data_IF_656067407003
#
_entry.id   IF_656067407003
#
_cell.length_a   1.000
_cell.length_b   1.000
_cell.length_c   1.000
_cell.angle_alpha   90.00
_cell.angle_beta   90.00
_cell.angle_gamma   90.00
#
_symmetry.space_group_name_H-M   'P 1'
#
loop_
_entity.id
_entity.type
_entity.pdbx_description
1 polymer ?
#
# COMPACT_ATOMS: atom_id res chain seq x y z
N UNK A 1 -3.55 -7.35 23.50
CA UNK A 1 -4.65 -6.90 24.00
C UNK A 1 -5.65 -7.10 24.18
N UNK A 2 -6.34 -8.13 24.72
CA UNK A 2 -7.62 -9.07 24.48
C UNK A 2 -7.87 -9.50 25.73
N UNK A 3 -7.82 -8.71 26.75
CA UNK A 3 -8.88 -8.92 27.69
C UNK A 3 -10.22 -8.37 28.48
N UNK A 4 -11.36 -8.84 28.20
CA UNK A 4 -12.60 -8.19 27.73
C UNK A 4 -12.92 -7.81 29.03
N UNK A 5 -12.67 -7.96 30.34
CA UNK A 5 -12.60 -7.27 31.25
C UNK A 5 -11.92 -6.01 31.68
N UNK A 6 -11.04 -5.56 31.66
CA UNK A 6 -10.29 -4.39 31.23
C UNK A 6 -9.80 -3.57 29.97
N UNK A 7 -10.13 -4.02 29.29
CA UNK A 7 -10.29 -3.22 27.68
C UNK A 7 -11.32 -3.01 27.30
N UNK A 8 -11.89 -1.80 27.36
CA UNK A 8 -12.91 -1.07 25.85
C UNK A 8 -12.37 -0.60 25.12
N UNK A 9 -13.17 -1.02 23.95
CA UNK A 9 -12.67 -0.72 22.71
C UNK A 9 -14.15 0.34 22.01
N UNK A 10 -13.82 1.65 21.86
CA UNK A 10 -15.20 2.13 21.04
C UNK A 10 -14.37 2.64 20.08
N UNK A 11 -15.28 3.06 19.36
CA UNK A 11 -15.53 3.61 17.83
C UNK A 11 -16.37 4.83 17.70
N UNK A 12 -16.71 5.81 16.46
CA UNK A 12 -17.00 6.91 15.78
C UNK A 12 -18.97 6.33 16.40
N UNK A 13 -19.48 5.36 15.89
CA UNK A 13 -20.22 4.78 15.81
C UNK A 13 -20.99 4.07 17.28
N UNK A 14 -20.30 3.81 17.84
CA UNK A 14 -20.32 3.45 19.05
C UNK A 14 -20.75 4.91 20.53
N UNK A 15 -20.20 5.65 20.30
CA UNK A 15 -20.19 7.14 21.19
C UNK A 15 -21.51 8.06 20.87
N UNK A 16 -21.60 7.81 19.08
CA UNK A 16 -22.88 8.59 18.76
C UNK A 16 -24.38 7.89 18.68
N UNK A 17 -23.94 6.60 19.17
CA UNK A 17 -24.52 5.66 19.03
C UNK A 17 -25.60 5.45 20.07
N UNK A 18 -24.76 5.50 21.16
CA UNK A 18 -25.19 6.00 22.97
C UNK A 18 -24.07 7.35 23.87
N UNK A 19 -24.58 8.17 23.83
CA UNK A 19 -24.01 9.30 24.30
C UNK A 19 -23.67 9.10 25.64
N UNK A 20 -23.54 8.33 26.14
CA UNK A 20 -22.88 7.39 28.03
C UNK A 20 -21.85 6.51 27.75
N UNK A 21 -21.79 5.48 26.50
CA UNK A 21 -21.24 4.65 26.40
C UNK A 21 -19.75 5.07 27.30
N UNK A 22 -18.84 5.97 26.46
CA UNK A 22 -17.14 6.46 26.58
C UNK A 22 -17.41 6.97 28.22
N UNK A 23 -18.65 7.67 28.65
CA UNK A 23 -18.63 8.47 30.72
C UNK A 23 -18.31 6.77 31.40
N UNK A 24 -19.69 5.61 30.55
CA UNK A 24 -19.42 4.58 31.00
C UNK A 24 -18.65 3.67 31.11
N UNK A 25 -17.87 3.29 30.14
CA UNK A 25 -16.33 2.78 29.92
C UNK A 25 -15.36 3.20 30.79
N UNK A 26 -15.14 4.43 30.58
CA UNK A 26 -14.18 5.79 32.19
C UNK A 26 -14.50 5.44 33.33
N UNK A 27 -15.38 5.53 33.50
CA UNK A 27 -15.94 5.18 35.66
C UNK A 27 -16.18 4.08 35.77
N UNK A 28 -16.27 3.06 34.49
CA UNK A 28 -16.29 1.24 35.07
C UNK A 28 -14.87 0.93 35.97
N UNK A 29 -14.83 0.21 36.97
CA UNK A 29 -13.72 -0.40 37.81
C UNK A 29 -13.15 -1.48 37.01
N UNK A 30 -12.09 -1.77 37.35
CA UNK A 30 -11.02 -3.34 37.21
C UNK A 30 -12.18 -4.40 38.04
N UNK A 31 -12.82 -5.28 37.32
CA UNK A 31 -13.21 -6.36 38.26
C UNK A 31 -12.10 -7.38 38.94
N UNK A 32 -11.23 -7.59 38.65
CA UNK A 32 -10.18 -8.38 38.83
C UNK A 32 -8.78 -7.59 39.29
N UNK A 33 -8.92 -6.63 39.54
CA UNK A 33 -7.61 -5.74 39.46
C UNK A 33 -6.97 -5.33 38.56
N UNK A 34 -6.13 -4.42 38.73
CA UNK A 34 -5.29 -3.68 38.14
C UNK A 34 -5.82 -2.50 37.40
N UNK A 35 -5.34 -1.65 36.45
CA UNK A 35 -5.77 -0.59 35.30
C UNK A 35 -6.42 -1.26 34.45
N UNK A 36 -7.28 -0.31 34.01
CA UNK A 36 -8.24 -0.66 33.00
C UNK A 36 -7.99 0.38 31.83
N UNK A 37 -7.92 -0.02 30.19
CA UNK A 37 -7.51 0.50 28.98
C UNK A 37 -9.29 1.10 28.48
N UNK A 38 -9.26 2.11 28.16
CA UNK A 38 -10.45 3.07 27.48
C UNK A 38 -9.40 2.94 26.18
N UNK A 39 -10.11 2.30 24.75
CA UNK A 39 -9.33 2.63 23.80
C UNK A 39 -10.77 3.57 22.55
N UNK A 40 -10.10 4.54 21.93
CA UNK A 40 -11.36 5.21 21.66
C UNK A 40 -10.63 5.21 20.10
N UNK A 41 -11.45 5.17 18.88
CA UNK A 41 -10.86 5.17 17.47
C UNK A 41 -11.92 6.24 16.72
N UNK A 42 -11.22 7.30 17.08
CA UNK A 42 -11.54 8.84 16.18
C UNK A 42 -11.28 9.16 14.31
N UNK A 43 -12.27 9.24 13.81
CA UNK A 43 -11.87 9.38 13.01
C UNK A 43 -11.85 10.61 12.37
N UNK A 44 -11.64 11.76 13.29
CA UNK A 44 -11.56 13.51 13.38
C UNK A 44 -12.50 14.17 12.18
N UNK A 45 -13.19 13.48 11.83
CA UNK A 45 -14.29 14.26 10.58
C UNK A 45 -15.88 15.02 11.58
N UNK A 46 -15.87 14.73 12.54
CA UNK A 46 -17.13 14.59 13.04
C UNK A 46 -16.77 15.73 14.34
N UNK A 47 -16.91 17.29 14.15
CA UNK A 47 -17.15 18.34 15.21
C UNK A 47 -17.46 17.58 16.62
N UNK A 48 -18.99 16.93 16.30
CA UNK A 48 -19.86 16.97 17.53
C UNK A 48 -18.85 15.77 18.53
N UNK A 49 -18.21 14.97 17.65
CA UNK A 49 -17.88 13.63 18.80
C UNK A 49 -16.21 14.54 19.01
N UNK A 50 -15.74 15.32 18.28
CA UNK A 50 -13.95 16.08 18.68
C UNK A 50 -14.81 17.15 19.84
N UNK A 51 -15.55 17.10 20.28
CA UNK A 51 -16.20 18.30 21.40
C UNK A 51 -16.45 17.32 22.55
N UNK A 52 -16.98 16.24 22.63
CA UNK A 52 -17.29 15.31 23.60
C UNK A 52 -16.14 14.26 23.81
N UNK A 53 -15.22 13.78 23.09
CA UNK A 53 -14.16 13.38 23.40
C UNK A 53 -13.44 14.49 24.10
N UNK A 54 -12.95 15.93 23.89
CA UNK A 54 -12.26 16.48 24.55
C UNK A 54 -12.62 17.06 26.09
N UNK A 55 -14.06 17.15 26.38
CA UNK A 55 -15.22 16.96 27.56
C UNK A 55 -14.43 16.09 28.37
N UNK A 56 -14.66 14.40 27.81
CA UNK A 56 -14.70 13.81 28.18
C UNK A 56 -12.97 13.50 28.89
N UNK A 57 -12.01 13.96 28.13
CA UNK A 57 -10.11 13.47 28.40
C UNK A 57 -10.10 14.85 29.45
N UNK A 58 -10.68 15.97 29.74
CA UNK A 58 -10.52 17.07 30.44
C UNK A 58 -10.95 16.30 31.84
N UNK A 59 -12.36 16.07 31.48
CA UNK A 59 -12.89 15.63 33.23
C UNK A 59 -12.08 14.38 33.51
N UNK A 60 -11.58 13.69 32.77
CA UNK A 60 -10.67 12.07 32.76
C UNK A 60 -9.28 12.92 33.58
N UNK A 61 -8.88 13.96 33.56
CA UNK A 61 -7.35 14.30 33.54
C UNK A 61 -7.65 15.04 34.81
N UNK A 62 -9.16 15.62 35.05
CA UNK A 62 -9.10 16.02 36.53
C UNK A 62 -9.82 15.29 37.52
N UNK A 63 -9.42 14.38 36.88
CA UNK A 63 -10.18 12.93 37.91
C UNK A 63 -11.61 12.74 38.27
N UNK A 64 -11.83 13.38 37.53
CA UNK A 64 -13.83 13.47 37.59
C UNK A 64 -14.29 11.84 37.21
N UNK A 65 -13.29 10.83 36.74
CA UNK A 65 -13.72 9.80 36.44
C UNK A 65 -13.05 8.25 37.16
N UNK A 66 -12.99 7.02 36.94
CA UNK A 66 -12.05 6.07 37.28
C UNK A 66 -10.67 6.28 37.27
N UNK A 67 -9.75 6.49 38.03
CA UNK A 67 -8.54 6.80 38.35
C UNK A 67 -7.79 5.77 37.67
N UNK A 68 -8.06 4.25 37.45
CA UNK A 68 -7.32 3.12 37.36
C UNK A 68 -7.88 2.88 35.86
N UNK A 69 -8.20 3.68 35.40
CA UNK A 69 -8.36 3.78 33.96
C UNK A 69 -7.84 5.22 33.25
N UNK A 70 -7.01 3.97 32.14
CA UNK A 70 -6.06 4.97 31.10
C UNK A 70 -6.92 5.24 30.12
N UNK A 71 -7.18 6.48 29.28
CA UNK A 71 -7.76 6.39 28.09
C UNK A 71 -6.57 7.22 27.08
N UNK A 72 -6.73 6.20 25.83
CA UNK A 72 -6.22 5.99 24.75
C UNK A 72 -7.02 6.57 23.71
N UNK A 73 -7.12 7.80 23.00
CA UNK A 73 -7.51 8.22 21.92
C UNK A 73 -6.66 8.07 20.59
N UNK A 74 -7.38 7.35 19.60
CA UNK A 74 -5.89 6.68 18.17
C UNK A 74 -7.04 7.73 17.85
N UNK A 75 -6.69 9.20 17.16
CA UNK A 75 -7.33 10.15 15.79
C UNK A 75 -6.87 10.65 14.62
N UNK A 76 -7.68 10.05 13.77
CA UNK A 76 -7.54 10.19 12.38
C UNK A 76 -6.25 12.04 12.26
N UNK A 77 -6.34 12.49 11.10
CA UNK A 77 -5.84 13.92 10.65
C UNK A 77 -6.20 15.31 12.11
N UNK A 78 -5.94 15.51 13.39
CA UNK A 78 -6.66 16.58 13.90
C UNK A 78 -5.88 17.78 13.81
N UNK A 79 -6.58 18.76 13.20
CA UNK A 79 -6.23 20.46 12.31
C UNK A 79 -6.16 21.31 14.14
N UNK A 80 -5.41 22.36 13.52
CA UNK A 80 -5.26 23.24 15.14
C UNK A 80 -6.62 23.58 15.87
N UNK A 81 -7.49 23.81 14.92
CA UNK A 81 -9.15 24.38 15.96
C UNK A 81 -9.61 22.96 16.53
N UNK A 82 -9.41 22.05 16.50
CA UNK A 82 -9.65 20.36 17.47
C UNK A 82 -10.14 21.11 18.53
N UNK A 83 -10.75 20.55 19.37
CA UNK A 83 -11.24 20.61 20.37
C UNK A 83 -10.31 19.56 21.57
N UNK A 84 -10.36 18.28 20.62
CA UNK A 84 -9.55 17.27 21.29
C UNK A 84 -8.20 17.63 21.37
N UNK A 85 -7.60 18.00 20.31
CA UNK A 85 -6.22 18.48 20.14
C UNK A 85 -6.09 19.23 20.75
N UNK A 86 -6.26 20.60 21.13
CA UNK A 86 -6.72 21.87 22.17
C UNK A 86 -6.22 20.88 23.68
N UNK A 87 -7.66 20.36 23.94
CA UNK A 87 -7.54 19.43 25.24
C UNK A 87 -6.73 18.52 25.49
N UNK A 88 -5.60 17.75 25.00
CA UNK A 88 -4.91 16.99 24.80
C UNK A 88 -3.51 17.73 25.11
N UNK A 89 -3.13 18.83 24.24
CA UNK A 89 -2.00 19.57 24.45
C UNK A 89 -1.80 20.50 25.41
N UNK A 90 -2.94 21.06 25.82
CA UNK A 90 -3.28 21.74 26.87
C UNK A 90 -3.01 21.20 28.69
N UNK A 91 -3.41 20.03 28.61
CA UNK A 91 -3.85 19.38 30.05
C UNK A 91 -2.52 18.77 30.58
N UNK A 92 -2.60 19.08 32.12
CA UNK A 92 -1.10 18.52 32.55
C UNK A 92 -1.48 16.63 32.77
N UNK A 93 -3.10 16.47 32.96
CA UNK A 93 -3.27 14.53 33.03
C UNK A 93 -3.23 14.05 31.59
N UNK A 94 -3.12 14.66 30.26
CA UNK A 94 -3.14 14.38 28.99
C UNK A 94 -1.80 14.80 28.47
N UNK A 95 -1.54 13.98 26.93
CA UNK A 95 -0.63 14.30 26.13
C UNK A 95 -1.01 14.14 24.74
N UNK A 96 -1.17 14.83 24.15
CA UNK A 96 -0.98 14.54 22.71
C UNK A 96 0.06 14.16 21.98
N UNK A 97 0.12 13.14 21.32
CA UNK A 97 1.43 12.47 20.61
C UNK A 97 1.04 12.35 18.64
N UNK A 98 1.63 13.28 18.48
CA UNK A 98 1.85 13.40 16.68
C UNK A 98 2.24 12.83 15.69
N UNK A 99 1.71 11.99 15.47
CA UNK A 99 1.94 10.90 14.60
C UNK A 99 1.87 11.36 13.08
N UNK A 100 3.20 11.57 12.06
CA UNK A 100 3.42 12.28 11.20
C UNK A 100 3.29 11.14 10.62
N UNK A 101 3.09 11.47 9.01
CA UNK A 101 3.73 10.48 8.05
C UNK A 101 4.97 10.36 7.47
N UNK A 102 6.02 9.39 7.22
CA UNK A 102 7.05 9.36 6.94
C UNK A 102 7.54 10.13 5.62
N UNK A 103 8.04 11.08 5.93
CA UNK A 103 8.76 11.59 4.02
C UNK A 103 10.14 10.61 4.62
N UNK A 104 10.61 10.85 3.16
CA UNK A 104 11.97 9.84 2.45
C UNK A 104 13.19 10.23 3.41
N UNK A 105 13.29 11.37 4.10
CA UNK A 105 14.27 11.70 5.54
C UNK A 105 14.16 10.98 6.09
N UNK A 106 12.84 10.65 7.04
CA UNK A 106 12.85 10.02 8.03
C UNK A 106 12.89 8.21 7.85
N UNK A 107 12.08 7.91 6.99
CA UNK A 107 12.82 6.55 6.27
C UNK A 107 14.19 6.40 6.37
N UNK A 108 15.37 7.47 5.78
CA UNK A 108 16.47 6.99 5.66
C UNK A 108 16.98 6.71 6.95
N UNK A 109 16.64 7.41 7.95
CA UNK A 109 17.16 7.77 9.19
C UNK A 109 16.33 6.40 9.60
N UNK A 110 15.68 6.14 9.87
CA UNK A 110 15.53 4.80 10.56
C UNK A 110 16.03 3.84 10.12
N UNK A 111 16.51 3.11 8.64
CA UNK A 111 17.05 2.26 7.94
C UNK A 111 18.16 2.05 8.74
N UNK A 112 18.87 3.60 9.05
CA UNK A 112 20.38 3.93 9.47
C UNK A 112 20.59 3.50 10.85
N UNK A 113 19.41 3.73 11.89
CA UNK A 113 19.18 3.73 13.28
C UNK A 113 19.09 2.32 13.62
N UNK A 114 18.19 0.93 12.50
CA UNK A 114 17.94 -0.05 12.36
C UNK A 114 19.22 -0.98 12.35
N UNK A 115 20.18 -0.43 11.11
CA UNK A 115 21.26 -0.87 10.62
C UNK A 115 22.06 -0.96 11.66
N UNK A 116 22.38 0.23 12.14
CA UNK A 116 23.03 0.57 13.31
C UNK A 116 23.02 -0.36 14.95
N UNK A 117 21.98 -0.49 14.97
CA UNK A 117 21.83 -1.47 16.04
C UNK A 117 22.54 -2.41 16.07
N UNK A 118 22.82 -3.68 14.83
CA UNK A 118 22.56 -4.71 14.54
C UNK A 118 24.57 -4.39 14.22
N UNK A 119 24.78 -3.25 13.91
CA UNK A 119 26.60 -2.55 13.58
C UNK A 119 26.70 -3.30 12.36
N UNK A 120 25.54 -2.90 11.55
CA UNK A 120 25.68 -2.96 9.99
C UNK A 120 25.57 -1.56 9.52
N UNK A 121 25.57 -1.98 8.01
CA UNK A 121 25.46 -0.19 7.01
C UNK A 121 25.21 -0.64 5.71
N UNK A 122 24.99 0.55 5.62
CA UNK A 122 24.93 0.66 4.20
C UNK A 122 25.40 2.08 3.25
N UNK A 123 26.44 1.80 2.40
CA UNK A 123 26.60 3.28 1.28
C UNK A 123 25.54 4.38 1.27
N UNK A 124 25.80 5.54 0.61
CA UNK A 124 24.59 6.20 0.61
C UNK A 124 23.60 5.81 -0.32
N UNK A 125 24.91 5.84 -1.52
CA UNK A 125 23.92 5.34 -2.41
C UNK A 125 22.65 4.17 -2.85
N UNK A 126 23.15 3.02 -2.27
CA UNK A 126 22.62 1.97 -1.62
C UNK A 126 21.58 2.17 -0.88
N UNK A 127 21.73 3.11 0.30
CA UNK A 127 20.72 3.67 1.51
C UNK A 127 19.70 4.25 0.81
N UNK A 128 19.95 5.18 -0.62
CA UNK A 128 18.87 5.84 -1.64
C UNK A 128 18.20 5.05 -2.22
N UNK A 129 18.81 3.88 -2.49
CA UNK A 129 17.85 3.20 -3.36
C UNK A 129 17.52 1.99 -2.68
N UNK A 130 17.52 1.63 -1.49
CA UNK A 130 16.64 0.79 -0.30
C UNK A 130 15.52 1.45 0.12
N UNK A 131 15.74 2.53 0.63
CA UNK A 131 14.39 3.53 0.72
C UNK A 131 13.61 3.92 -0.21
N UNK A 132 14.14 3.88 -1.31
CA UNK A 132 12.96 4.12 -2.98
C UNK A 132 12.34 2.50 -2.76
N UNK A 133 12.59 1.94 -2.61
CA UNK A 133 12.16 -0.03 -2.26
C UNK A 133 11.09 -0.43 -1.55
N UNK A 134 11.38 0.56 -0.34
CA UNK A 134 10.48 0.16 1.34
C UNK A 134 9.35 0.22 0.43
N UNK A 135 8.43 -0.84 1.16
CA UNK A 135 6.63 -0.70 0.85
C UNK A 135 6.39 0.54 2.42
N UNK A 136 5.28 1.18 1.87
CA UNK A 136 4.81 2.48 2.06
C UNK A 136 4.33 2.11 3.92
N UNK A 137 4.21 0.70 3.92
CA UNK A 137 3.56 0.54 5.44
C UNK A 137 4.41 -0.03 6.20
N UNK A 138 4.60 1.03 7.53
CA UNK A 138 6.04 0.62 8.27
C UNK A 138 6.03 -0.59 8.99
N UNK A 139 5.13 -1.70 9.09
CA UNK A 139 5.15 -2.77 9.75
C UNK A 139 5.98 -3.75 8.82
N UNK A 140 5.83 -4.09 7.38
CA UNK A 140 6.41 -4.72 6.16
C UNK A 140 7.81 -3.90 6.26
N UNK A 141 8.03 -1.96 6.40
CA UNK A 141 9.04 -1.96 6.13
C UNK A 141 10.39 -1.92 7.12
N UNK A 142 9.93 -2.62 8.23
CA UNK A 142 10.56 -3.01 9.57
C UNK A 142 11.22 -4.19 9.03
N UNK A 143 10.30 -5.01 8.75
CA UNK A 143 10.58 -6.31 8.27
C UNK A 143 11.68 -6.32 7.21
N UNK A 144 11.36 -5.63 6.18
CA UNK A 144 12.64 -5.47 5.12
C UNK A 144 13.94 -4.85 5.62
N UNK A 145 13.71 -4.04 6.70
CA UNK A 145 15.21 -3.67 7.25
C UNK A 145 15.58 -4.45 8.02
N UNK A 146 14.98 -5.41 9.04
CA UNK A 146 15.65 -6.63 9.83
C UNK A 146 16.33 -7.95 9.02
N UNK A 147 15.34 -7.62 7.54
CA UNK A 147 15.78 -8.92 6.82
C UNK A 147 17.16 -8.53 6.14
N UNK A 148 17.26 -7.30 6.09
CA UNK A 148 18.68 -6.90 5.32
C UNK A 148 19.71 -6.95 5.88
N UNK A 149 19.29 -6.35 7.53
CA UNK A 149 20.34 -6.45 8.84
C UNK A 149 20.75 -8.22 8.78
N UNK A 150 20.14 -8.67 9.17
CA UNK A 150 20.33 -10.91 9.00
C UNK A 150 20.83 -10.66 8.13
N UNK A 151 20.71 -10.68 6.86
CA UNK A 151 21.61 -10.90 5.72
C UNK A 151 23.06 -10.34 5.85
N UNK A 152 23.24 -9.11 5.86
CA UNK A 152 24.62 -8.81 6.34
C UNK A 152 24.91 -9.27 6.88
N UNK A 153 24.96 -9.60 8.41
CA UNK A 153 25.06 -10.50 9.67
C UNK A 153 25.42 -9.65 10.31
N UNK A 154 24.47 -9.84 11.39
CA UNK A 154 24.49 -8.38 13.15
C UNK A 154 25.85 -8.51 13.43
N UNK A 155 26.41 -7.79 14.19
CA UNK A 155 27.91 -8.04 14.50
C UNK A 155 29.07 -7.72 13.30
N UNK A 156 28.88 -8.25 12.18
CA UNK A 156 29.79 -7.97 11.19
C UNK A 156 30.57 -7.14 11.30
N UNK A 157 30.13 -5.68 11.59
CA UNK A 157 30.80 -4.06 11.26
C UNK A 157 30.82 -3.83 10.07
N UNK A 158 30.25 -5.15 9.17
CA UNK A 158 30.07 -4.27 7.54
C UNK A 158 29.00 -3.81 6.78
N UNK A 159 29.45 -3.33 5.67
CA UNK A 159 28.94 -2.04 5.14
C UNK A 159 28.35 -2.26 3.84
N UNK A 160 27.09 -2.56 3.19
CA UNK A 160 26.99 -2.90 1.78
C UNK A 160 26.78 -1.77 1.03
N UNK A 161 27.53 -1.97 -0.68
CA UNK A 161 27.35 -0.98 -1.45
C UNK A 161 26.25 -1.08 -2.56
N UNK A 162 25.95 -0.67 -3.32
CA UNK A 162 25.12 -0.72 -4.13
C UNK A 162 24.81 -2.52 -4.28
N UNK A 163 26.08 -2.74 -4.96
CA UNK A 163 26.27 -4.06 -5.96
C UNK A 163 25.64 -4.99 -4.32
N UNK A 164 26.52 -5.32 -3.41
CA UNK A 164 25.93 -5.88 -2.32
C UNK A 164 24.63 -6.06 -1.99
N UNK A 165 24.22 -4.57 -2.09
CA UNK A 165 22.67 -4.43 -1.97
C UNK A 165 21.57 -5.04 -3.14
N UNK A 166 21.90 -5.08 -4.30
CA UNK A 166 21.32 -5.84 -5.18
C UNK A 166 21.23 -7.36 -4.67
N UNK A 167 22.73 -8.17 -4.65
CA UNK A 167 22.28 -9.35 -4.32
C UNK A 167 21.66 -9.53 -2.97
N UNK A 168 21.83 -8.57 -1.89
CA UNK A 168 20.80 -8.80 -0.76
C UNK A 168 19.26 -8.69 -1.36
N UNK A 169 18.66 -8.00 -1.75
CA UNK A 169 17.37 -7.92 -1.89
C UNK A 169 16.98 -9.10 -2.91
N UNK A 170 18.27 -9.34 -3.90
CA UNK A 170 17.94 -10.52 -5.02
C UNK A 170 17.39 -9.41 -5.81
N UNK A 171 16.97 -10.72 -6.98
CA UNK A 171 16.22 -10.03 -8.02
C UNK A 171 14.92 -10.56 -8.04
N UNK A 172 14.21 -9.68 -7.67
CA UNK A 172 12.94 -9.28 -7.23
C UNK A 172 12.56 -8.23 -9.02
N UNK A 173 12.19 -8.54 -9.75
CA UNK A 173 11.25 -8.15 -10.91
C UNK A 173 10.57 -7.16 -10.09
N UNK A 174 10.84 -5.60 -10.04
CA UNK A 174 9.76 -4.69 -9.31
C UNK A 174 8.48 -5.02 -10.30
N UNK A 175 7.47 -5.45 -8.92
CA UNK A 175 5.90 -6.02 -9.07
C UNK A 175 5.06 -4.78 -9.67
N UNK A 176 5.11 -5.06 -10.95
CA UNK A 176 4.99 -4.47 -12.35
C UNK A 176 3.82 -4.73 -12.59
N UNK A 177 2.50 -3.80 -12.52
CA UNK A 177 1.42 -4.23 -13.29
C UNK A 177 1.33 -4.06 -14.62
N UNK A 178 2.77 -3.30 -14.89
CA UNK A 178 3.02 -3.39 -16.78
C UNK A 178 3.40 -4.74 -16.93
N UNK A 179 4.56 -5.35 -16.26
CA UNK A 179 4.73 -6.30 -16.59
C UNK A 179 3.92 -7.76 -16.53
N UNK A 180 3.34 -7.58 -15.68
CA UNK A 180 2.33 -8.29 -15.78
C UNK A 180 1.47 -8.21 -17.15
N UNK A 181 0.68 -7.32 -17.11
CA UNK A 181 0.04 -7.24 -19.00
C UNK A 181 0.90 -6.94 -19.85
N UNK A 182 2.18 -7.00 -19.70
CA UNK A 182 3.38 -7.44 -20.75
C UNK A 182 3.05 -8.81 -21.22
N UNK A 183 3.58 -9.86 -19.98
CA UNK A 183 3.32 -11.64 -19.76
C UNK A 183 1.99 -11.71 -20.26
N UNK A 184 1.32 -11.29 -19.84
CA UNK A 184 0.06 -11.47 -20.20
C UNK A 184 -0.42 -11.15 -22.07
N UNK A 185 -0.20 -10.27 -22.76
CA UNK A 185 -0.21 -10.14 -23.62
C UNK A 185 0.85 -10.94 -24.81
N UNK A 186 1.77 -11.33 -24.43
CA UNK A 186 2.97 -12.47 -24.41
C UNK A 186 2.93 -14.03 -24.59
N UNK A 187 1.67 -13.83 -24.16
CA UNK A 187 1.10 -15.67 -23.91
C UNK A 187 1.83 -16.34 -22.75
N UNK A 188 2.09 -15.72 -21.52
CA UNK A 188 2.92 -16.18 -20.51
C UNK A 188 1.92 -15.97 -19.65
N UNK A 189 1.15 -16.61 -18.70
CA UNK A 189 0.10 -17.01 -18.03
C UNK A 189 0.65 -17.06 -16.58
N UNK A 190 1.30 -17.72 -16.13
CA UNK A 190 1.99 -17.94 -14.79
C UNK A 190 3.07 -17.16 -14.63
N UNK A 191 3.92 -16.59 -15.55
CA UNK A 191 4.31 -14.75 -15.10
C UNK A 191 3.28 -14.26 -14.72
N UNK A 192 2.16 -13.95 -15.96
CA UNK A 192 1.28 -12.44 -15.44
C UNK A 192 0.55 -12.61 -14.29
N UNK A 193 0.07 -13.93 -13.67
CA UNK A 193 -0.48 -14.23 -12.75
C UNK A 193 0.31 -14.08 -11.61
N UNK A 194 1.14 -14.60 -11.62
CA UNK A 194 2.49 -14.32 -10.80
C UNK A 194 2.90 -12.59 -9.99
N UNK A 195 2.84 -12.08 -11.23
CA UNK A 195 3.17 -10.55 -11.28
C UNK A 195 2.56 -9.91 -10.93
N UNK A 196 0.93 -10.21 -10.86
CA UNK A 196 0.22 -9.69 -10.50
C UNK A 196 -0.15 -9.67 -9.45
N UNK A 197 -0.63 -11.19 -8.73
CA UNK A 197 -0.84 -11.32 -6.98
C UNK A 197 0.53 -10.25 -6.21
N UNK A 198 1.89 -10.08 -6.82
CA UNK A 198 2.57 -9.91 -6.30
C UNK A 198 2.56 -8.56 -6.11
N UNK A 199 1.82 -7.60 -7.30
CA UNK A 199 1.62 -6.82 -7.52
C UNK A 199 0.19 -6.19 -6.35
N UNK A 200 -0.71 -7.08 -6.17
CA UNK A 200 -1.55 -7.03 -4.92
C UNK A 200 -1.40 -6.73 -3.60
N UNK A 201 -0.44 -7.59 -3.57
CA UNK A 201 0.37 -8.14 -2.25
C UNK A 201 0.97 -6.44 -2.02
N UNK A 202 1.57 -5.70 -2.90
CA UNK A 202 2.32 -4.53 -2.74
C UNK A 202 1.18 -3.31 -2.56
N UNK A 203 0.00 -3.30 -3.06
CA UNK A 203 -1.35 -2.53 -2.63
C UNK A 203 -1.38 -2.10 -3.53
N UNK A 204 -1.07 -2.52 -5.09
CA UNK A 204 -1.71 -2.32 -6.41
C UNK A 204 -2.67 -2.13 -6.85
N UNK A 205 -3.86 -1.18 -6.81
CA UNK A 205 -5.12 -1.49 -7.24
C UNK A 205 -5.75 -2.49 -8.20
N UNK A 206 -6.80 -3.04 -8.05
CA UNK A 206 -7.25 -4.00 -9.56
C UNK A 206 -7.60 -3.01 -10.95
N UNK A 207 -8.13 -2.08 -10.56
CA UNK A 207 -8.26 -0.78 -11.49
C UNK A 207 -7.12 -0.29 -12.15
N UNK A 208 -5.79 -0.05 -11.21
CA UNK A 208 -4.69 0.08 -12.25
C UNK A 208 -4.37 -1.16 -13.31
N UNK A 209 -4.34 -2.20 -12.95
CA UNK A 209 -4.00 -3.62 -13.59
C UNK A 209 -4.79 -3.35 -14.40
N UNK A 210 -6.19 -3.34 -14.59
CA UNK A 210 -7.01 -3.45 -15.98
C UNK A 210 -6.38 -2.20 -17.02
N UNK A 211 -6.58 -0.82 -16.18
CA UNK A 211 -5.76 -0.07 -16.47
C UNK A 211 -4.31 0.08 -17.39
N UNK A 212 -3.66 -0.79 -17.11
CA UNK A 212 -2.18 -1.26 -17.50
C UNK A 212 -2.47 -2.19 -18.44
N UNK A 213 -3.39 -2.95 -18.51
CA UNK A 213 -4.06 -3.89 -19.91
C UNK A 213 -4.37 -3.26 -21.27
N UNK A 214 -4.86 -2.08 -20.68
CA UNK A 214 -5.45 -1.43 -21.70
C UNK A 214 -4.07 -0.63 -22.40
N UNK A 215 -3.43 -0.36 -21.31
CA UNK A 215 -2.42 0.72 -22.26
C UNK A 215 -1.53 -0.26 -23.05
N UNK A 216 -1.10 -1.27 -22.78
CA UNK A 216 -0.47 -2.53 -23.61
C UNK A 216 -1.25 -2.23 -24.89
N UNK A 217 -2.41 -2.98 -24.41
CA UNK A 217 -3.09 -2.81 -25.87
C UNK A 217 -3.08 -1.46 -27.00
N UNK A 218 -2.94 -0.73 -26.04
CA UNK A 218 -2.85 0.74 -26.95
C UNK A 218 -1.57 0.86 -27.72
N UNK A 219 -0.57 0.37 -27.06
CA UNK A 219 0.77 -0.14 -27.96
C UNK A 219 0.85 -0.58 -28.77
N UNK A 220 0.00 -1.72 -28.89
CA UNK A 220 0.26 -2.37 -29.94
C UNK A 220 -0.65 -2.11 -31.07
N UNK A 221 -1.91 -1.95 -30.71
CA UNK A 221 -3.03 -1.31 -31.79
C UNK A 221 -2.09 -0.04 -32.01
N UNK A 222 -0.97 1.19 -31.76
CA UNK A 222 -0.80 1.92 -32.60
C UNK A 222 0.20 1.62 -32.99
N UNK A 223 1.51 0.42 -32.91
CA UNK A 223 2.30 0.11 -33.91
C UNK A 223 1.81 -0.58 -34.85
N UNK A 224 0.63 -1.90 -34.97
CA UNK A 224 -0.20 -1.99 -36.07
C UNK A 224 -0.88 -0.93 -37.20
N UNK A 225 -1.48 0.44 -36.83
CA UNK A 225 -1.83 1.33 -37.13
C UNK A 225 -0.60 1.83 -38.18
N UNK A 226 0.45 1.91 -37.39
CA UNK A 226 1.49 2.59 -38.01
C UNK A 226 2.05 1.58 -39.09
N UNK A 227 2.32 0.53 -39.24
CA UNK A 227 2.72 -0.49 -39.82
C UNK A 227 2.17 -0.35 -40.88
N UNK A 228 0.49 -0.69 -40.94
CA UNK A 228 0.26 -0.70 -42.26
C UNK A 228 0.29 0.74 -42.75
N UNK A 229 0.41 1.82 -42.27
CA UNK A 229 0.55 3.29 -42.96
C UNK A 229 1.92 3.46 -43.13
N UNK A 230 2.64 2.12 -43.24
CA UNK A 230 4.27 2.09 -44.08
C UNK A 230 5.29 2.48 -43.09
N UNK A 231 5.25 2.86 -41.80
CA UNK A 231 6.12 3.00 -41.27
C UNK A 231 6.90 1.95 -40.98
N UNK A 232 8.25 1.67 -40.14
CA UNK A 232 9.10 0.69 -40.24
C UNK A 232 8.69 -0.14 -38.63
N UNK A 233 8.98 -0.77 -38.99
CA UNK A 233 8.83 -1.82 -37.27
C UNK A 233 9.11 -0.46 -35.93
N UNK A 234 10.50 -0.29 -35.85
CA UNK A 234 10.98 0.42 -35.19
C UNK A 234 10.67 1.44 -35.02
N UNK A 235 10.87 2.27 -35.88
CA UNK A 235 10.08 3.99 -35.84
C UNK A 235 8.53 3.83 -35.39
N UNK A 236 7.50 2.58 -35.60
CA UNK A 236 6.05 2.62 -35.08
C UNK A 236 6.49 2.19 -33.14
N UNK A 237 7.13 1.27 -32.87
CA UNK A 237 7.21 0.92 -31.49
C UNK A 237 7.74 2.52 -31.02
N UNK A 238 8.75 3.13 -31.18
CA UNK A 238 9.41 4.42 -30.79
C UNK A 238 7.89 5.71 -30.72
N UNK A 239 7.44 5.26 -31.65
CA UNK A 239 6.36 6.40 -31.81
C UNK A 239 5.17 6.26 -30.77
N UNK A 240 4.77 4.50 -30.51
CA UNK A 240 4.05 3.82 -29.50
C UNK A 240 4.69 4.12 -28.07
N UNK A 241 5.68 4.81 -27.65
CA UNK A 241 6.29 4.87 -26.62
C UNK A 241 7.01 3.51 -26.10
N UNK A 242 7.12 3.09 -26.86
CA UNK A 242 8.00 1.40 -26.31
C UNK A 242 9.47 2.04 -25.33
N UNK A 243 9.65 1.18 -24.42
CA UNK A 243 10.79 1.21 -23.93
C UNK A 243 11.69 0.73 -24.96
N UNK A 244 12.94 0.90 -25.20
CA UNK A 244 14.03 0.17 -26.07
C UNK A 244 14.05 -1.20 -25.71
N UNK A 245 14.16 -1.67 -24.33
CA UNK A 245 14.64 -2.89 -24.09
C UNK A 245 13.01 -3.90 -24.06
N UNK A 246 11.80 -3.19 -24.16
CA UNK A 246 10.72 -4.03 -24.28
C UNK A 246 10.43 -4.02 -25.76
N UNK A 247 11.46 -3.33 -26.93
CA UNK A 247 11.21 -2.94 -28.00
C UNK A 247 11.01 -4.67 -28.72
N UNK A 248 11.94 -5.55 -28.54
CA UNK A 248 11.83 -6.83 -29.19
C UNK A 248 10.42 -7.50 -28.89
N UNK A 249 10.19 -7.47 -27.31
CA UNK A 249 8.90 -8.37 -27.31
C UNK A 249 7.93 -7.89 -27.83
N UNK A 250 7.96 -6.47 -27.66
CA UNK A 250 6.49 -5.59 -27.96
C UNK A 250 6.09 -5.84 -29.65
N UNK A 251 7.26 -5.71 -30.25
CA UNK A 251 7.14 -6.21 -31.98
C UNK A 251 6.91 -7.77 -32.09
N UNK A 252 7.39 -8.25 -31.38
CA UNK A 252 6.81 -9.93 -31.38
C UNK A 252 5.84 -10.16 -31.19
N UNK A 253 4.98 -9.45 -30.02
CA UNK A 253 3.28 -9.64 -29.99
C UNK A 253 2.83 -8.59 -31.03
N UNK A 254 3.00 -7.54 -31.22
CA UNK A 254 2.19 -6.57 -32.69
C UNK A 254 2.31 -7.43 -33.76
N UNK A 255 3.12 -8.43 -34.20
CA UNK A 255 3.04 -9.30 -35.33
C UNK A 255 1.57 -10.35 -35.04
N UNK A 256 1.68 -10.78 -34.10
CA UNK A 256 0.54 -11.98 -33.36
C UNK A 256 -0.85 -11.03 -33.79
N UNK A 257 -0.81 -10.45 -32.58
CA UNK A 257 -1.90 -9.37 -32.09
C UNK A 257 -2.56 -8.77 -33.77
N UNK A 258 -3.36 -9.07 -34.35
CA UNK A 258 -3.96 -7.74 -35.40
C UNK A 258 -5.18 -7.03 -34.93
N UNK A 259 -4.92 -6.26 -35.61
CA UNK A 259 -6.42 -4.94 -35.33
C UNK A 259 -7.75 -5.72 -35.04
N UNK A 260 -8.22 -6.71 -35.06
CA UNK A 260 -9.75 -7.69 -34.98
C UNK A 260 -9.73 -8.00 -34.04
N UNK A 261 -8.38 -8.84 -33.66
CA UNK A 261 -8.03 -9.48 -32.44
C UNK A 261 -7.97 -8.47 -30.79
N UNK A 262 -7.24 -7.66 -31.48
CA UNK A 262 -6.76 -6.47 -30.45
C UNK A 262 -8.37 -5.67 -29.67
N UNK A 263 -9.60 -5.85 -31.07
CA UNK A 263 -10.64 -5.39 -31.00
C UNK A 263 -11.55 -6.35 -29.47
N UNK A 264 -11.41 -7.18 -30.09
CA UNK A 264 -12.14 -8.53 -29.47
C UNK A 264 -11.65 -8.46 -27.71
N UNK A 265 -10.14 -8.12 -27.44
CA UNK A 265 -9.57 -7.83 -26.19
C UNK A 265 -10.03 -6.71 -25.43
N UNK A 266 -10.33 -5.46 -26.05
CA UNK A 266 -10.90 -4.28 -25.84
C UNK A 266 -11.93 -4.35 -24.67
N UNK A 267 -13.17 -5.32 -25.26
CA UNK A 267 -14.26 -5.25 -24.96
C UNK A 267 -14.39 -5.97 -23.50
N UNK A 268 -13.60 -7.07 -23.65
CA UNK A 268 -12.94 -7.84 -22.10
C UNK A 268 -12.26 -7.02 -21.29
N UNK A 269 -11.67 -5.99 -21.90
CA UNK A 269 -11.09 -4.95 -20.77
C UNK A 269 -12.05 -3.63 -20.33
N UNK A 270 -12.89 -3.68 -21.43
CA UNK A 270 -14.01 -2.57 -20.72
C UNK A 270 -15.05 -2.75 -19.64
N UNK A 271 -15.10 -4.31 -19.92
CA UNK A 271 -16.17 -5.01 -18.80
C UNK A 271 -15.70 -5.13 -17.58
N UNK A 272 -14.34 -5.89 -17.81
CA UNK A 272 -13.22 -5.39 -16.46
C UNK A 272 -13.16 -4.10 -15.75
N UNK A 273 -12.89 -3.05 -16.62
CA UNK A 273 -12.90 -1.72 -16.35
C UNK A 273 -14.05 -1.43 -15.38
N UNK A 274 -14.96 -1.72 -16.14
CA UNK A 274 -16.80 -1.21 -15.08
C UNK A 274 -16.72 -2.33 -13.86
N UNK A 275 -16.64 -3.51 -14.54
CA UNK A 275 -16.91 -4.19 -13.19
C UNK A 275 -15.75 -3.66 -11.97
N UNK A 276 -14.44 -4.01 -12.19
CA UNK A 276 -13.61 -3.09 -10.93
C UNK A 276 -14.09 -2.06 -10.13
N UNK A 277 -14.88 -0.77 -10.88
CA UNK A 277 -15.14 0.00 -10.29
C UNK A 277 -16.38 -0.03 -9.44
N UNK A 278 -17.10 -1.06 -9.45
CA UNK A 278 -18.03 -1.12 -8.92
C UNK A 278 -18.28 -1.67 -7.77
N UNK A 279 -19.21 -1.09 -6.57
CA UNK A 279 -18.85 -1.16 -5.08
C UNK A 279 -19.26 -2.75 -4.63
N UNK A 280 -18.37 -3.42 -4.52
CA UNK A 280 -18.41 -4.97 -4.00
C UNK A 280 -18.32 -6.12 -4.61
N UNK A 281 -17.98 -5.93 -5.09
CA UNK A 281 -17.16 -6.49 -6.76
C UNK A 281 -15.82 -7.16 -6.20
N UNK A 282 -15.27 -8.64 -6.75
CA UNK A 282 -14.67 -9.45 -6.22
C UNK A 282 -13.72 -8.50 -7.11
N UNK A 283 -12.67 -7.80 -7.35
CA UNK A 283 -12.06 -6.52 -8.02
C UNK A 283 -10.43 -7.21 -7.95
N UNK A 284 -10.03 -7.55 -7.71
CA UNK A 284 -8.38 -8.58 -7.87
C UNK A 284 -8.88 -9.99 -8.91
N UNK A 285 -9.87 -10.53 -8.58
CA UNK A 285 -10.61 -11.46 -9.07
C UNK A 285 -10.83 -11.35 -10.73
N UNK A 286 -11.62 -10.54 -10.52
CA UNK A 286 -11.62 -9.72 -12.15
C UNK A 286 -10.21 -9.51 -12.67
N UNK A 287 -9.46 -8.58 -12.43
CA UNK A 287 -8.19 -8.49 -13.18
C UNK A 287 -7.67 -9.48 -13.58
N UNK A 288 -7.61 -10.37 -12.09
CA UNK A 288 -6.63 -11.59 -13.07
C UNK A 288 -7.18 -12.40 -13.46
N UNK A 289 -8.62 -12.93 -13.57
CA UNK A 289 -9.48 -13.45 -14.73
C UNK A 289 -9.09 -13.13 -16.12
N UNK A 290 -9.13 -11.30 -16.11
CA UNK A 290 -9.04 -10.40 -17.48
C UNK A 290 -7.39 -10.98 -18.29
N UNK A 291 -6.51 -11.29 -17.27
CA UNK A 291 -4.88 -11.44 -17.73
C UNK A 291 -4.92 -12.71 -18.33
N UNK A 292 -4.91 -14.07 -17.44
CA UNK A 292 -5.43 -14.78 -17.52
C UNK A 292 -6.15 -14.95 -19.16
N UNK A 293 -7.27 -14.30 -19.33
CA UNK A 293 -8.08 -14.36 -20.56
C UNK A 293 -7.04 -13.94 -21.71
N UNK A 294 -6.61 -12.41 -21.51
CA UNK A 294 -5.71 -12.49 -22.88
C UNK A 294 -4.29 -13.09 -23.15
N UNK A 295 -3.75 -13.85 -21.85
CA UNK A 295 -2.95 -14.71 -21.74
C UNK A 295 -3.30 -16.21 -22.78
N UNK A 296 -4.46 -16.34 -22.65
CA UNK A 296 -5.24 -17.63 -23.14
C UNK A 296 -5.39 -17.63 -24.59
N UNK A 297 -5.75 -15.95 -24.57
CA UNK A 297 -6.17 -15.84 -26.41
C UNK A 297 -4.70 -15.66 -27.26
N UNK A 298 -3.58 -14.99 -26.31
CA UNK A 298 -2.20 -14.84 -27.01
C UNK A 298 -1.68 -16.25 -27.68
N UNK A 299 -1.75 -17.22 -26.10
CA UNK A 299 -1.10 -18.53 -26.90
C UNK A 299 -2.07 -18.97 -28.09
N UNK A 300 -3.26 -18.78 -28.54
CA UNK A 300 -4.22 -19.35 -29.71
C UNK A 300 -3.84 -18.96 -30.52
N UNK A 301 -3.49 -17.57 -30.83
CA UNK A 301 -2.59 -16.80 -32.07
C UNK A 301 -0.62 -17.26 -32.07
N UNK A 302 -0.81 -17.91 -31.66
CA UNK A 302 1.03 -18.55 -31.52
C UNK A 302 1.62 -17.75 -30.58
N UNK A 303 1.75 -17.08 -29.84
CA UNK A 303 2.70 -16.56 -28.73
C UNK A 303 3.27 -16.99 -28.15
#
# INVERSE_FOLDING_TARGET
>A
LNDPFNVSVLGDADIDGDGVALEEALTALSMIGGRRLVRVRFGGDKPSLDKVLAAALKTHADGGYNPDAMLVIEAGALGRESALRKAAEAGKGSVGIVCYEDEAGDVARMVREALAADKVGLTSDALERFVGRLPRERGLMRQEIERLALYIGPGSGRTLDAEGLEAALGVEPDASLQDAALQAFGGRPGPAQSGLRRAFAEGESAVMAVRQASIQLGKLRRINILQEAGAGAKEAAKAAGVFWKQEAEILRQARAWRLELLDDVQDAINTADTATKTTGAPDQLIAERLLLEIAARARRIGL
#
